data_IF_835354477562
#
_entry.id   IF_835354477562
#
_cell.length_a   1.000
_cell.length_b   1.000
_cell.length_c   1.000
_cell.angle_alpha   90.00
_cell.angle_beta   90.00
_cell.angle_gamma   90.00
#
_symmetry.space_group_name_H-M   'P 1'
#
loop_
_entity.id
_entity.type
_entity.pdbx_description
1 polymer ?
#
# COMPACT_ATOMS: atom_id res chain seq x y z
N UNK A 1 25.47 24.46 11.24
CA UNK A 1 24.58 23.69 10.46
C UNK A 1 23.28 23.67 10.89
N UNK A 2 22.24 25.07 10.32
CA UNK A 2 21.02 25.00 10.95
C UNK A 2 20.21 23.52 10.23
N UNK A 3 19.65 22.56 11.25
CA UNK A 3 18.66 22.02 11.02
C UNK A 3 17.52 22.33 10.38
N UNK A 4 17.18 22.34 8.97
CA UNK A 4 15.40 22.42 8.33
C UNK A 4 14.62 21.54 9.00
N UNK A 5 13.80 21.65 9.71
CA UNK A 5 12.70 20.94 9.85
C UNK A 5 11.46 21.05 9.17
N UNK A 6 11.37 19.85 8.53
CA UNK A 6 10.19 19.79 7.09
C UNK A 6 9.45 20.54 8.20
N UNK A 7 8.23 21.57 6.79
CA UNK A 7 7.46 21.98 7.64
C UNK A 7 6.17 21.15 7.87
N UNK A 8 5.23 21.16 8.57
CA UNK A 8 4.16 19.69 8.53
C UNK A 8 3.14 20.60 7.76
N UNK A 9 2.40 19.24 6.75
CA UNK A 9 1.50 19.26 5.99
C UNK A 9 0.26 20.33 6.23
N UNK A 10 -0.40 20.98 5.59
CA UNK A 10 -1.55 21.66 5.44
C UNK A 10 -2.72 20.62 6.46
N UNK A 11 -2.79 19.22 5.76
CA UNK A 11 -3.48 18.20 6.29
C UNK A 11 -2.83 17.84 8.25
N UNK A 12 -1.70 17.53 7.78
CA UNK A 12 -1.11 17.68 9.07
C UNK A 12 -1.70 18.28 10.30
N UNK A 13 -1.24 19.64 9.94
CA UNK A 13 -1.32 20.75 10.62
C UNK A 13 -3.07 21.20 11.00
N UNK A 14 -4.02 20.56 10.30
CA UNK A 14 -5.75 20.64 10.42
C UNK A 14 -5.90 19.29 11.12
N UNK A 15 -5.17 18.21 11.26
CA UNK A 15 -5.29 16.94 12.11
C UNK A 15 -4.93 17.32 13.34
N UNK A 16 -3.78 17.93 13.72
CA UNK A 16 -3.45 18.63 14.93
C UNK A 16 -4.51 19.28 15.72
N UNK A 17 -5.25 20.16 14.89
CA UNK A 17 -6.11 21.43 15.75
C UNK A 17 -7.19 21.00 16.48
N UNK A 18 -7.90 21.58 16.92
CA UNK A 18 -8.98 21.03 17.67
C UNK A 18 -10.56 21.08 17.22
N UNK A 19 -9.85 20.96 15.62
CA UNK A 19 -11.34 21.17 14.55
C UNK A 19 -12.10 19.73 14.87
N UNK A 20 -13.52 20.11 15.17
CA UNK A 20 -14.72 19.18 15.39
C UNK A 20 -15.30 18.88 14.05
N UNK A 21 -15.12 19.40 12.38
CA UNK A 21 -15.40 18.31 11.07
C UNK A 21 -14.17 19.22 10.26
N UNK A 22 -14.29 18.14 9.03
CA UNK A 22 -13.51 18.52 7.93
C UNK A 22 -13.67 19.79 7.42
N UNK A 23 -12.84 20.56 6.99
CA UNK A 23 -13.26 21.41 6.06
C UNK A 23 -14.00 21.04 4.51
N UNK A 24 -14.92 21.70 4.07
CA UNK A 24 -15.58 21.33 2.75
C UNK A 24 -15.03 21.22 1.99
N UNK A 25 -13.76 20.97 1.72
CA UNK A 25 -12.54 20.68 0.34
C UNK A 25 -12.07 19.78 0.11
N UNK A 26 -12.55 18.79 1.77
CA UNK A 26 -11.73 17.90 1.66
C UNK A 26 -13.39 16.94 1.70
N UNK A 27 -14.35 17.01 1.63
CA UNK A 27 -15.48 16.60 1.55
C UNK A 27 -15.72 16.05 0.15
N UNK A 28 -16.14 14.85 -0.02
CA UNK A 28 -15.96 14.06 -1.46
C UNK A 28 -17.32 13.86 -1.83
N UNK A 29 -17.37 14.37 -2.89
CA UNK A 29 -19.08 14.05 -3.72
C UNK A 29 -19.92 12.88 -3.56
N UNK A 30 -21.10 12.70 -3.95
CA UNK A 30 -22.00 12.33 -2.97
C UNK A 30 -21.82 10.72 -3.78
N UNK A 31 -21.53 10.71 -5.16
CA UNK A 31 -21.34 9.63 -5.75
C UNK A 31 -20.57 8.60 -5.22
N UNK A 32 -18.75 9.48 -4.44
CA UNK A 32 -17.91 8.61 -4.06
C UNK A 32 -18.33 7.94 -2.39
N UNK A 33 -18.89 8.95 -1.63
CA UNK A 33 -19.62 8.92 -0.51
C UNK A 33 -20.01 6.92 0.07
N UNK A 34 -20.57 7.04 -1.25
CA UNK A 34 -21.02 5.45 -0.87
C UNK A 34 -20.34 4.70 -0.77
N UNK A 35 -19.17 4.49 -1.54
CA UNK A 35 -18.13 3.92 -1.28
C UNK A 35 -17.33 3.80 -0.36
N UNK A 36 -17.20 4.84 0.29
CA UNK A 36 -16.49 5.28 1.29
C UNK A 36 -17.01 4.63 3.20
N UNK A 37 -16.85 3.19 3.39
CA UNK A 37 -17.05 2.84 4.42
C UNK A 37 -15.98 2.56 5.80
N UNK A 38 -16.38 1.92 6.74
CA UNK A 38 -15.02 1.87 7.92
C UNK A 38 -14.22 0.94 7.57
N UNK A 39 -13.04 1.56 7.70
CA UNK A 39 -11.97 0.38 6.93
C UNK A 39 -11.71 -0.40 7.62
N UNK A 40 -11.65 -0.31 9.34
CA UNK A 40 -11.63 -1.70 9.62
C UNK A 40 -12.39 -2.84 9.68
N UNK A 41 -13.97 -2.63 9.30
CA UNK A 41 -15.04 -3.42 9.11
C UNK A 41 -14.79 -3.94 7.57
N UNK A 42 -14.39 -3.29 6.73
CA UNK A 42 -13.64 -3.80 5.60
C UNK A 42 -12.64 -4.60 5.56
N UNK A 43 -11.21 -4.14 6.28
CA UNK A 43 -10.67 -5.17 6.51
C UNK A 43 -10.34 -6.05 7.00
N UNK A 44 -11.94 -6.98 7.94
CA UNK A 44 -12.11 -7.81 8.49
C UNK A 44 -12.76 -8.84 7.32
N UNK A 45 -13.05 -8.07 5.74
CA UNK A 45 -13.91 -8.71 5.24
C UNK A 45 -13.18 -9.77 4.61
N UNK A 46 -13.83 -11.07 4.75
CA UNK A 46 -12.51 -12.24 3.85
C UNK A 46 -13.48 -12.09 2.42
N UNK A 47 -14.48 -11.80 2.31
CA UNK A 47 -15.58 -11.88 1.52
C UNK A 47 -15.34 -11.56 -0.06
N UNK A 48 -14.91 -11.81 -1.32
CA UNK A 48 -15.03 -11.30 -2.38
C UNK A 48 -13.75 -11.26 -3.31
N UNK A 49 -13.03 -10.83 -3.78
CA UNK A 49 -11.71 -10.71 -5.00
C UNK A 49 -10.90 -9.98 -3.86
N UNK A 50 -9.55 -10.89 -3.19
CA UNK A 50 -8.24 -10.49 -2.46
C UNK A 50 -7.18 -10.21 -3.82
N UNK A 51 -6.50 -9.09 -3.23
CA UNK A 51 -5.38 -8.49 -3.90
C UNK A 51 -4.04 -9.56 -3.92
N UNK A 52 -3.80 -10.24 -4.69
CA UNK A 52 -2.98 -11.64 -4.77
C UNK A 52 -1.61 -11.08 -4.62
N UNK A 53 -1.68 -12.29 -3.55
CA UNK A 53 -0.36 -11.90 -3.20
C UNK A 53 1.30 -13.19 -3.82
N UNK A 54 2.23 -12.30 -4.67
CA UNK A 54 3.37 -13.01 -5.13
C UNK A 54 4.45 -12.96 -4.64
N UNK A 55 5.13 -14.36 -4.70
CA UNK A 55 6.02 -15.10 -4.31
C UNK A 55 7.76 -14.74 -5.32
N UNK A 56 8.40 -13.74 -4.93
CA UNK A 56 9.56 -13.48 -6.04
C UNK A 56 10.71 -14.28 -5.41
N UNK A 57 10.91 -15.57 -4.80
CA UNK A 57 12.15 -16.36 -4.12
C UNK A 57 12.84 -16.97 -5.55
N UNK A 58 11.93 -17.34 -6.61
CA UNK A 58 12.40 -17.81 -7.75
C UNK A 58 12.42 -17.37 -9.17
N UNK A 59 12.16 -15.56 -8.81
CA UNK A 59 11.99 -15.14 -10.07
C UNK A 59 13.48 -15.29 -10.68
N UNK A 60 14.86 -15.37 -10.30
CA UNK A 60 15.74 -15.96 -11.07
C UNK A 60 16.64 -16.99 -10.75
N UNK A 61 15.56 -18.01 -10.20
CA UNK A 61 16.00 -19.56 -10.35
C UNK A 61 16.98 -20.63 -11.58
N UNK A 62 17.81 -21.21 -11.12
CA UNK A 62 18.54 -21.56 -11.94
C UNK A 62 17.46 -22.64 -12.78
N UNK A 63 16.83 -22.90 -11.87
CA UNK A 63 15.84 -24.02 -12.21
C UNK A 63 14.63 -23.13 -13.75
N UNK A 64 14.89 -23.64 -15.09
CA UNK A 64 13.77 -22.60 -15.81
C UNK A 64 12.41 -23.43 -15.45
N UNK A 65 12.12 -24.06 -14.90
CA UNK A 65 10.52 -24.24 -14.76
C UNK A 65 10.12 -23.66 -13.82
N UNK A 66 10.95 -23.48 -12.50
CA UNK A 66 10.76 -22.71 -11.27
C UNK A 66 10.76 -21.15 -11.55
N UNK A 67 11.68 -20.74 -12.38
CA UNK A 67 11.31 -18.82 -12.91
C UNK A 67 10.45 -18.59 -12.94
N UNK A 68 9.99 -19.82 -14.95
CA UNK A 68 8.67 -19.70 -15.68
C UNK A 68 7.64 -19.30 -14.67
N UNK A 69 7.51 -20.52 -13.81
CA UNK A 69 6.35 -20.12 -13.33
C UNK A 69 6.03 -18.68 -12.61
N UNK A 70 7.40 -18.77 -11.77
CA UNK A 70 7.39 -17.45 -10.66
C UNK A 70 6.81 -16.09 -11.92
N UNK A 71 7.57 -16.43 -13.13
CA UNK A 71 6.96 -15.31 -14.38
C UNK A 71 5.64 -14.99 -14.62
N UNK A 72 5.06 -16.40 -14.80
CA UNK A 72 3.71 -16.75 -14.90
C UNK A 72 2.40 -16.04 -14.09
N UNK A 73 2.90 -16.09 -13.02
CA UNK A 73 2.25 -15.97 -12.06
C UNK A 73 1.96 -14.43 -11.62
N UNK A 74 3.47 -13.72 -11.64
CA UNK A 74 3.61 -12.04 -11.90
C UNK A 74 2.60 -11.62 -12.51
N UNK A 75 3.24 -11.96 -13.99
CA UNK A 75 2.62 -11.81 -15.64
C UNK A 75 0.69 -11.71 -15.05
N UNK A 76 0.22 -12.56 -14.79
CA UNK A 76 -1.23 -13.08 -14.77
C UNK A 76 -1.86 -11.99 -13.55
N UNK A 77 -0.84 -11.88 -12.39
CA UNK A 77 -1.59 -10.58 -11.87
C UNK A 77 -1.54 -9.15 -11.80
N UNK A 78 -0.27 -8.85 -12.77
CA UNK A 78 -0.18 -7.77 -13.86
C UNK A 78 -1.51 -7.30 -14.53
N UNK A 79 -1.71 -8.31 -15.33
CA UNK A 79 -2.35 -8.42 -16.51
C UNK A 79 -4.46 -8.56 -15.77
N UNK A 80 -4.22 -9.24 -15.06
CA UNK A 80 -5.66 -9.67 -14.05
C UNK A 80 -6.01 -8.53 -13.32
N UNK A 81 -5.25 -7.93 -12.17
CA UNK A 81 -5.40 -6.98 -11.24
C UNK A 81 -4.93 -6.09 -11.24
N UNK A 82 -3.17 -5.75 -11.82
CA UNK A 82 -2.78 -3.99 -12.08
C UNK A 82 -2.02 -4.07 -10.88
N UNK A 83 -2.29 -4.62 -9.53
CA UNK A 83 -1.84 -4.52 -8.71
C UNK A 83 -1.44 -6.04 -7.75
N UNK A 84 -0.49 -5.56 -6.93
CA UNK A 84 -0.29 -7.37 -6.00
C UNK A 84 0.62 -6.42 -5.07
N UNK A 85 0.65 -7.88 -3.90
CA UNK A 85 1.58 -7.91 -2.92
C UNK A 85 2.75 -8.77 -3.17
N UNK A 86 3.69 -8.27 -2.72
CA UNK A 86 5.50 -9.00 -3.39
C UNK A 86 5.89 -9.69 -1.82
N UNK A 87 6.15 -10.52 -1.99
CA UNK A 87 7.13 -11.36 -1.00
C UNK A 87 8.29 -11.81 -1.40
N UNK A 88 9.45 -12.46 -0.41
CA UNK A 88 10.59 -12.77 -0.74
C UNK A 88 11.42 -11.89 -2.22
N UNK A 89 11.02 -10.72 -1.90
CA UNK A 89 11.01 -9.55 -2.96
C UNK A 89 13.34 -8.96 -3.31
N UNK A 90 13.15 -9.37 -1.86
CA UNK A 90 14.68 -9.61 -1.53
C UNK A 90 15.41 -8.08 -1.23
N UNK A 91 14.60 -7.52 -0.54
CA UNK A 91 14.59 -6.55 0.14
C UNK A 91 14.84 -6.78 1.84
N UNK A 92 15.62 -6.31 2.50
CA UNK A 92 15.89 -6.41 3.60
C UNK A 92 14.89 -5.82 4.43
N UNK A 93 14.30 -6.81 5.65
CA UNK A 93 13.30 -5.96 6.37
C UNK A 93 14.26 -4.86 7.46
N UNK A 94 15.60 -5.28 7.66
CA UNK A 94 15.65 -4.15 8.12
C UNK A 94 15.84 -2.48 7.86
N UNK A 95 16.05 -2.54 6.50
CA UNK A 95 16.37 -1.83 5.28
C UNK A 95 14.63 -0.96 5.28
N UNK A 96 13.37 -1.52 5.39
CA UNK A 96 12.25 -1.40 5.14
C UNK A 96 11.86 -0.30 6.32
N UNK A 97 12.21 -1.33 7.33
CA UNK A 97 12.44 -0.75 9.16
C UNK A 97 12.95 0.66 9.46
N UNK A 98 14.39 0.98 9.02
CA UNK A 98 15.20 1.90 8.82
C UNK A 98 14.37 3.59 7.43
N UNK A 99 13.64 2.81 7.03
CA UNK A 99 13.18 3.67 6.28
C UNK A 99 11.85 4.26 6.59
N UNK A 100 10.89 3.41 7.47
CA UNK A 100 9.52 3.70 7.69
C UNK A 100 9.67 4.69 8.90
N UNK A 101 10.96 5.08 9.93
CA UNK A 101 11.25 5.55 10.94
C UNK A 101 11.54 6.56 10.79
N UNK A 102 11.49 7.19 9.32
CA UNK A 102 11.59 8.61 9.05
C UNK A 102 10.46 9.76 9.73
N UNK A 103 11.04 10.52 11.01
CA UNK A 103 10.18 11.24 11.73
C UNK A 103 10.14 12.61 10.66
#
# INVERSE_FOLDING_TARGET
>A
MSATFPTPSIVESLAKSEIQAIPKEYVRPQEELNGIGNIFEEEKKDEGPQVPTIDLKEIDSKDKELREKCHQELKKAAMEWGVMHLVNHGISDELIDRVKVVE
#
